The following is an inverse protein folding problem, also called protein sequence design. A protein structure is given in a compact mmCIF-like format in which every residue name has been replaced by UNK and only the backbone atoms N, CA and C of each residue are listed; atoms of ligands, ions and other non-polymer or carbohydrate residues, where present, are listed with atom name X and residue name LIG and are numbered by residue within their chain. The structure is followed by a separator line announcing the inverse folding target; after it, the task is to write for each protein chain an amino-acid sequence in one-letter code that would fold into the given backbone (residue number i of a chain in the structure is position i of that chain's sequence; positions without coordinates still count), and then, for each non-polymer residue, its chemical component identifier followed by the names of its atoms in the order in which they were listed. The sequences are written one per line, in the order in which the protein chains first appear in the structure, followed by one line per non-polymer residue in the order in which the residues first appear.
data_IF_879841219863
#
_entry.id   IF_879841219863
#
_cell.length_a   1.000
_cell.length_b   1.000
_cell.length_c   1.000
_cell.angle_alpha   90.00
_cell.angle_beta   90.00
_cell.angle_gamma   90.00
#
_symmetry.space_group_name_H-M   'P 1'
#
loop_
_entity.id
_entity.type
_entity.pdbx_description
1 polymer ?
#
# COMPACT_ATOMS: atom_id res chain seq x y z
N UNK A 1 61.74 26.18 16.93
CA UNK A 1 62.22 26.88 17.86
C UNK A 1 61.11 26.84 18.25
N UNK A 2 61.39 26.12 20.05
CA UNK A 2 60.52 25.35 21.08
C UNK A 2 60.54 26.53 22.00
N UNK A 3 59.67 25.65 23.04
CA UNK A 3 59.72 26.61 24.87
C UNK A 3 59.31 27.90 24.88
N UNK A 4 58.47 28.17 26.09
CA UNK A 4 58.67 27.36 27.37
C UNK A 4 57.18 27.21 28.01
N UNK A 5 56.81 26.04 29.00
CA UNK A 5 55.85 26.14 30.08
C UNK A 5 56.53 26.23 31.21
N UNK A 6 55.93 27.41 32.13
CA UNK A 6 56.30 27.57 33.70
C UNK A 6 54.87 27.54 34.46
N UNK A 7 54.32 26.67 35.37
CA UNK A 7 53.27 26.52 36.26
C UNK A 7 54.36 27.03 37.71
N UNK A 8 53.03 27.66 38.15
CA UNK A 8 53.00 26.99 39.96
C UNK A 8 51.72 27.95 40.57
N UNK A 9 50.35 26.93 41.35
CA UNK A 9 50.63 25.85 42.29
C UNK A 9 50.30 26.73 43.69
N UNK A 10 48.94 25.81 44.16
CA UNK A 10 48.49 25.73 45.70
C UNK A 10 47.51 27.34 46.03
N UNK A 11 46.36 26.67 46.87
CA UNK A 11 46.14 25.90 47.82
C UNK A 11 44.77 24.70 47.80
N UNK A 12 45.42 23.62 47.79
CA UNK A 12 44.79 22.69 49.07
C UNK A 12 43.50 22.31 49.54
N UNK A 13 42.95 21.15 49.49
CA UNK A 13 42.80 20.10 50.19
C UNK A 13 41.06 19.99 51.14
N UNK A 14 40.47 18.88 50.66
CA UNK A 14 40.21 17.94 50.84
C UNK A 14 39.51 17.15 50.37
N UNK A 15 38.80 15.72 50.02
CA UNK A 15 38.48 14.17 50.71
C UNK A 15 38.28 14.09 49.28
N UNK A 16 39.13 12.62 48.70
CA UNK A 16 38.95 11.51 49.06
C UNK A 16 38.28 10.61 49.46
N UNK A 17 37.89 9.46 49.22
CA UNK A 17 37.99 8.19 48.37
C UNK A 17 36.81 7.63 48.22
N UNK A 18 36.58 7.06 46.97
CA UNK A 18 37.41 5.00 46.34
C UNK A 18 36.66 4.48 45.49
N UNK A 19 37.63 3.96 44.54
CA UNK A 19 37.64 3.40 43.19
C UNK A 19 37.33 1.85 43.56
N UNK A 20 36.58 1.32 42.83
CA UNK A 20 36.07 -0.07 42.61
C UNK A 20 36.64 -1.17 43.46
N UNK A 21 35.46 -2.45 43.52
CA UNK A 21 35.62 -3.64 42.71
C UNK A 21 34.45 -4.03 43.54
N UNK A 22 34.04 -5.55 43.05
CA UNK A 22 33.59 -7.11 43.08
C UNK A 22 31.55 -6.78 42.46
N UNK A 23 32.35 -7.50 41.29
CA UNK A 23 31.20 -8.45 40.56
C UNK A 23 30.00 -9.01 41.63
N UNK A 24 28.82 -9.06 41.80
CA UNK A 24 27.96 -10.16 41.43
C UNK A 24 26.37 -9.79 41.72
N UNK A 25 25.72 -10.62 40.74
CA UNK A 25 24.16 -10.92 40.44
C UNK A 25 23.44 -9.98 40.08
N UNK A 26 22.45 -10.43 39.17
CA UNK A 26 21.38 -10.08 38.93
C UNK A 26 20.37 -9.48 39.55
N UNK A 27 20.10 -8.48 38.72
CA UNK A 27 18.39 -8.41 38.44
C UNK A 27 18.00 -7.68 37.23
N UNK A 28 17.22 -8.33 36.39
CA UNK A 28 16.79 -7.82 35.22
C UNK A 28 15.31 -7.64 35.32
N UNK A 29 14.96 -6.69 35.46
CA UNK A 29 13.13 -6.78 35.04
C UNK A 29 12.83 -5.93 33.55
N UNK A 30 12.96 -6.86 32.48
CA UNK A 30 12.15 -6.88 31.49
C UNK A 30 10.65 -6.75 32.07
N UNK A 31 10.52 -4.71 31.87
CA UNK A 31 8.52 -4.57 31.23
C UNK A 31 8.85 -5.17 29.79
N UNK A 32 8.79 -6.52 29.83
CA UNK A 32 8.09 -7.33 28.41
C UNK A 32 6.45 -6.17 28.61
N UNK A 33 6.98 -5.64 27.44
CA UNK A 33 5.09 -4.62 26.92
C UNK A 33 4.58 -6.39 27.02
N UNK A 34 3.33 -6.28 27.73
CA UNK A 34 2.38 -7.62 27.28
C UNK A 34 2.03 -7.31 26.31
N UNK A 35 1.75 -7.87 25.15
CA UNK A 35 0.41 -7.81 23.87
C UNK A 35 -0.57 -6.96 24.50
N UNK A 36 -1.64 -5.91 24.14
CA UNK A 36 -2.57 -5.25 24.65
C UNK A 36 -3.51 -6.93 24.77
N UNK A 37 -4.03 -7.36 25.91
CA UNK A 37 -5.03 -8.38 25.56
C UNK A 37 -5.97 -7.90 24.64
N UNK A 38 -6.45 -9.08 24.02
CA UNK A 38 -7.12 -8.65 22.51
C UNK A 38 -8.63 -8.80 23.35
N UNK A 39 -8.91 -8.92 24.22
CA UNK A 39 -10.09 -8.16 24.97
C UNK A 39 -10.36 -6.90 25.23
N UNK A 40 -9.06 -5.83 24.73
CA UNK A 40 -9.86 -4.67 24.21
C UNK A 40 -9.93 -3.77 23.38
N UNK A 41 -10.22 -4.94 22.07
CA UNK A 41 -10.30 -4.87 20.47
C UNK A 41 -11.79 -4.54 20.57
N UNK A 42 -12.68 -3.94 20.81
CA UNK A 42 -14.09 -3.67 20.78
C UNK A 42 -13.89 -2.50 19.45
N UNK A 43 -14.40 -2.90 18.35
CA UNK A 43 -15.33 -2.43 16.97
C UNK A 43 -13.46 -2.53 16.52
N UNK A 44 -13.05 -3.52 16.03
CA UNK A 44 -11.48 -3.92 15.24
C UNK A 44 -11.96 -4.35 14.29
N UNK A 45 -11.29 -5.07 13.06
CA UNK A 45 -11.27 -5.75 12.32
C UNK A 45 -9.80 -6.57 12.27
N UNK A 46 -9.89 -7.77 11.69
CA UNK A 46 -8.68 -8.32 11.62
C UNK A 46 -9.51 -9.96 10.78
N UNK A 47 -8.97 -10.00 9.53
CA UNK A 47 -9.04 -11.15 8.75
C UNK A 47 -10.43 -11.64 8.54
N UNK A 48 -11.12 -11.00 7.97
CA UNK A 48 -13.08 -11.12 8.07
C UNK A 48 -12.88 -12.66 7.21
N UNK A 49 -13.98 -13.32 7.51
CA UNK A 49 -14.25 -14.35 6.52
C UNK A 49 -15.07 -13.90 5.16
N UNK A 50 -14.34 -14.39 3.80
CA UNK A 50 -15.18 -13.88 2.66
C UNK A 50 -16.75 -14.50 2.20
N UNK A 51 -17.32 -13.67 2.08
CA UNK A 51 -18.82 -14.49 1.99
C UNK A 51 -18.98 -15.37 0.82
N UNK A 52 -19.69 -16.49 1.02
CA UNK A 52 -19.31 -17.45 -0.03
C UNK A 52 -19.67 -17.01 -1.59
N UNK A 53 -20.16 -15.88 -2.05
CA UNK A 53 -20.06 -15.71 -3.15
C UNK A 53 -18.77 -15.10 -3.63
N UNK A 54 -17.67 -15.28 -2.75
CA UNK A 54 -15.99 -14.40 -3.19
C UNK A 54 -15.17 -16.37 -2.74
N UNK A 55 -14.20 -16.40 -3.43
CA UNK A 55 -13.08 -17.44 -3.46
C UNK A 55 -11.54 -16.35 -3.07
N UNK A 56 -11.26 -16.96 -1.76
CA UNK A 56 -9.67 -16.24 -1.85
C UNK A 56 -8.93 -17.04 -2.58
N UNK A 57 -7.94 -15.96 -3.10
CA UNK A 57 -6.82 -16.28 -3.92
C UNK A 57 -5.80 -17.99 -3.59
N UNK A 58 -5.56 -17.59 -2.51
CA UNK A 58 -5.17 -18.53 -1.78
C UNK A 58 -5.58 -19.62 -1.78
N UNK A 59 -6.56 -20.11 -2.20
CA UNK A 59 -7.42 -21.52 -1.72
C UNK A 59 -7.46 -21.80 -3.01
N UNK A 60 -6.95 -21.32 -4.13
CA UNK A 60 -7.13 -21.95 -5.75
C UNK A 60 -5.90 -22.02 -6.47
N UNK A 61 -5.81 -22.47 -7.14
CA UNK A 61 -4.86 -22.45 -8.18
C UNK A 61 -5.58 -21.77 -9.82
N UNK A 62 -4.91 -21.29 -10.37
CA UNK A 62 -5.93 -20.90 -11.93
C UNK A 62 -4.79 -21.16 -12.82
N UNK A 63 -5.68 -21.98 -13.86
CA UNK A 63 -4.71 -22.72 -14.94
C UNK A 63 -5.11 -21.67 -16.15
N UNK A 64 -5.90 -20.49 -16.17
CA UNK A 64 -6.60 -19.77 -16.94
C UNK A 64 -5.40 -19.09 -17.86
N UNK A 65 -5.51 -18.90 -19.18
CA UNK A 65 -5.11 -17.98 -20.06
C UNK A 65 -5.38 -16.48 -20.09
N UNK A 66 -5.82 -15.68 -18.99
CA UNK A 66 -6.43 -14.68 -18.73
C UNK A 66 -5.57 -14.06 -17.37
N UNK A 67 -4.42 -14.03 -17.27
CA UNK A 67 -3.68 -13.96 -16.32
C UNK A 67 -2.38 -13.41 -16.22
N UNK A 68 -2.65 -12.71 -17.77
CA UNK A 68 -1.00 -11.85 -18.10
C UNK A 68 -0.80 -10.41 -17.39
N UNK A 69 -1.88 -9.86 -17.25
CA UNK A 69 -1.65 -8.95 -16.35
C UNK A 69 -1.39 -8.87 -14.55
N UNK A 70 -1.47 -10.51 -14.41
CA UNK A 70 -1.19 -10.88 -13.06
C UNK A 70 0.37 -10.35 -12.60
N UNK A 71 0.75 -10.98 -13.28
CA UNK A 71 2.32 -10.93 -12.96
C UNK A 71 2.91 -9.54 -12.77
N UNK A 72 2.54 -8.67 -13.81
CA UNK A 72 3.52 -7.01 -13.24
C UNK A 72 3.07 -6.72 -12.36
N UNK A 73 1.16 -6.73 -12.34
CA UNK A 73 0.48 -5.95 -11.14
C UNK A 73 1.36 -7.02 -9.67
N UNK A 74 1.50 -8.28 -9.85
CA UNK A 74 2.05 -9.18 -8.55
C UNK A 74 3.23 -8.46 -7.66
N UNK A 75 4.25 -8.00 -8.81
CA UNK A 75 5.60 -7.56 -8.63
C UNK A 75 5.94 -6.19 -7.86
N UNK A 76 4.62 -5.87 -7.84
CA UNK A 76 4.08 -4.18 -7.55
C UNK A 76 2.88 -3.90 -6.36
N UNK A 77 2.43 -5.40 -5.99
CA UNK A 77 1.62 -5.43 -4.99
C UNK A 77 1.82 -4.77 -3.73
N UNK A 78 0.93 -3.87 -3.34
CA UNK A 78 1.63 -2.81 -2.01
C UNK A 78 0.12 -3.05 -0.73
N UNK A 79 0.31 -3.12 0.40
CA UNK A 79 -1.01 -2.25 1.07
C UNK A 79 -1.41 -1.12 0.80
N UNK A 80 -2.08 -0.67 0.95
CA UNK A 80 -2.92 1.08 1.45
C UNK A 80 -2.12 1.46 2.50
N UNK A 81 -1.44 2.50 2.49
CA UNK A 81 -0.77 2.92 3.60
C UNK A 81 -2.09 3.67 4.66
N UNK A 82 -3.21 4.21 4.35
CA UNK A 82 -3.95 4.74 5.23
C UNK A 82 -5.11 4.14 4.63
N UNK A 83 -6.38 3.86 5.34
CA UNK A 83 -7.72 3.09 4.81
C UNK A 83 -8.09 4.14 3.96
N UNK A 84 -8.08 5.33 3.60
CA UNK A 84 -9.26 5.75 2.60
C UNK A 84 -7.54 5.89 1.19
N UNK A 85 -6.92 5.59 1.46
CA UNK A 85 -5.70 5.87 -0.45
C UNK A 85 -6.00 4.46 -1.56
N UNK A 86 -6.79 3.42 -1.05
CA UNK A 86 -6.76 2.15 -1.68
C UNK A 86 -6.72 3.12 -2.87
N UNK A 87 -7.33 4.03 -3.61
CA UNK A 87 -7.62 4.48 -5.23
C UNK A 87 -5.92 5.20 -5.35
N UNK A 88 -5.43 5.84 -4.34
CA UNK A 88 -3.79 5.83 -4.38
C UNK A 88 -2.87 5.00 -4.62
N UNK A 89 -2.77 4.09 -3.44
CA UNK A 89 -2.04 2.59 -3.89
C UNK A 89 -2.56 1.66 -5.02
N UNK A 90 -3.68 1.71 -5.29
CA UNK A 90 -4.22 0.66 -6.91
C UNK A 90 -3.70 2.08 -8.05
N UNK A 91 -3.70 3.13 -7.99
CA UNK A 91 -2.75 4.02 -9.10
C UNK A 91 -1.51 3.64 -8.88
N UNK A 92 -0.36 3.74 -8.07
CA UNK A 92 0.83 3.56 -7.68
C UNK A 92 1.24 2.19 -8.75
N UNK A 93 0.22 1.07 -7.94
CA UNK A 93 0.78 -0.63 -8.88
C UNK A 93 0.47 -0.31 -9.87
N UNK A 94 -0.45 0.24 -10.65
CA UNK A 94 -0.70 0.68 -12.06
C UNK A 94 0.21 0.84 -13.00
N UNK A 95 0.58 2.13 -12.05
CA UNK A 95 1.83 3.21 -13.12
C UNK A 95 3.18 2.31 -12.91
N UNK A 96 3.26 1.91 -11.54
CA UNK A 96 4.79 0.85 -11.62
C UNK A 96 4.57 -0.65 -12.65
N UNK A 97 3.52 -1.11 -12.59
CA UNK A 97 3.68 -2.21 -13.30
C UNK A 97 3.49 -1.95 -14.80
N UNK A 98 3.00 -0.80 -15.10
CA UNK A 98 3.30 -0.20 -16.95
C UNK A 98 4.59 0.15 -16.73
N UNK A 99 5.45 0.26 -15.89
CA UNK A 99 6.32 0.80 -15.90
C UNK A 99 6.75 2.24 -16.28
N UNK A 100 5.60 2.85 -16.11
CA UNK A 100 5.90 4.42 -16.34
C UNK A 100 6.73 4.97 -15.62
N UNK A 101 7.97 5.74 -15.98
CA UNK A 101 9.14 6.30 -14.83
C UNK A 101 8.17 7.89 -14.50
N UNK A 102 8.11 8.32 -13.04
CA UNK A 102 7.48 9.15 -12.60
C UNK A 102 7.87 10.39 -12.85
N UNK A 103 9.46 10.41 -13.33
CA UNK A 103 10.17 11.58 -13.59
C UNK A 103 10.47 12.49 -12.58
N UNK A 104 9.90 12.09 -11.36
CA UNK A 104 10.57 13.02 -10.04
C UNK A 104 11.17 11.94 -8.48
N UNK A 105 12.25 12.00 -7.94
CA UNK A 105 12.05 11.25 -7.33
C UNK A 105 11.55 10.97 -6.31
N UNK A 106 11.36 9.78 -6.04
CA UNK A 106 10.84 9.31 -4.51
C UNK A 106 11.71 9.19 -3.08
N UNK A 107 12.51 8.39 -3.22
CA UNK A 107 13.73 8.28 -2.47
C UNK A 107 14.84 8.33 -2.64
N UNK A 108 16.13 9.39 -2.26
CA UNK A 108 16.80 9.30 -2.54
C UNK A 108 17.29 9.28 -4.04
N UNK A 109 17.94 8.92 -4.69
CA UNK A 109 18.33 8.82 -6.35
C UNK A 109 16.98 7.71 -7.08
N UNK A 110 16.43 7.23 -6.08
CA UNK A 110 15.43 6.26 -6.64
C UNK A 110 13.92 6.95 -7.28
N UNK A 111 13.39 6.39 -8.48
CA UNK A 111 12.18 6.98 -9.08
C UNK A 111 11.38 5.83 -9.05
N UNK A 112 10.24 6.03 -8.27
CA UNK A 112 8.92 4.47 -7.93
C UNK A 112 7.45 5.42 -7.72
N UNK A 113 6.98 5.31 -8.10
CA UNK A 113 5.38 5.82 -7.96
C UNK A 113 4.86 5.30 -6.50
N UNK A 114 4.62 5.93 -5.93
CA UNK A 114 3.93 5.45 -4.11
C UNK A 114 2.63 6.73 -3.88
N UNK A 115 2.11 6.46 -3.18
CA UNK A 115 0.56 7.51 -2.67
C UNK A 115 1.14 8.85 -2.54
N UNK A 116 2.18 9.06 -1.86
CA UNK A 116 2.83 9.99 -2.15
C UNK A 116 3.36 11.17 -3.08
N UNK A 117 3.22 11.14 -3.97
CA UNK A 117 3.81 11.38 -5.48
C UNK A 117 2.08 12.10 -6.09
N UNK A 118 1.17 11.84 -5.40
CA UNK A 118 0.09 12.00 -6.34
C UNK A 118 -1.03 13.46 -5.55
N UNK A 119 -0.17 14.57 -6.38
CA UNK A 119 -0.76 15.87 -5.58
C UNK A 119 -1.49 16.88 -6.59
N UNK A 120 -1.30 16.14 -7.94
CA UNK A 120 -2.05 17.05 -8.98
C UNK A 120 -3.32 17.60 -9.47
N UNK A 121 -4.30 16.93 -8.81
CA UNK A 121 -5.78 16.70 -8.67
C UNK A 121 -6.52 17.31 -8.05
N UNK A 122 -5.83 16.35 -6.59
CA UNK A 122 -6.80 16.36 -5.31
C UNK A 122 -5.36 16.48 -4.15
N UNK A 123 -5.69 17.26 -2.72
CA UNK A 123 -4.45 17.31 -1.87
C UNK A 123 -4.01 15.65 -1.38
N UNK A 124 -2.90 15.06 -0.78
CA UNK A 124 -3.34 14.20 0.07
C UNK A 124 -3.87 13.90 0.94
N UNK A 125 -3.88 15.50 2.02
CA UNK A 125 -5.01 15.39 3.05
C UNK A 125 -6.15 15.08 2.71
N UNK A 126 -6.96 15.50 2.12
CA UNK A 126 -8.23 15.74 0.93
C UNK A 126 -8.30 14.16 1.15
N UNK A 127 -7.73 13.49 0.16
CA UNK A 127 -7.50 12.31 -0.04
C UNK A 127 -7.10 11.16 1.40
N UNK A 128 -6.85 11.95 2.12
CA UNK A 128 -6.83 10.81 3.36
C UNK A 128 -7.64 11.03 4.38
N UNK A 129 -8.91 11.92 4.27
CA UNK A 129 -10.08 11.87 5.11
C UNK A 129 -10.87 11.80 4.47
N UNK A 130 -11.28 11.66 2.66
CA UNK A 130 -12.57 11.83 2.40
C UNK A 130 -11.95 10.23 1.00
N UNK A 131 -10.85 9.78 0.71
CA UNK A 131 -10.57 9.62 -0.16
C UNK A 131 -10.40 9.99 -1.08
N UNK A 132 -10.80 9.05 -2.82
CA UNK A 132 -11.01 9.68 -4.05
C UNK A 132 -12.26 9.11 -4.99
N UNK A 133 -12.75 10.22 -5.38
CA UNK A 133 -13.50 9.65 -6.62
C UNK A 133 -13.06 9.11 -7.91
N UNK A 134 -13.74 8.46 -8.50
CA UNK A 134 -13.39 7.84 -9.95
C UNK A 134 -12.96 8.77 -11.37
N UNK A 135 -13.37 10.40 -10.75
CA UNK A 135 -12.99 11.29 -11.43
C UNK A 135 -11.54 11.92 -11.24
N UNK A 136 -11.37 12.23 -10.08
CA UNK A 136 -10.22 12.45 -9.59
C UNK A 136 -9.35 10.94 -9.58
N UNK A 137 -9.29 10.31 -9.58
CA UNK A 137 -8.95 8.77 -10.11
C UNK A 137 -7.94 8.82 -11.39
N UNK A 138 -8.80 9.40 -12.75
CA UNK A 138 -8.90 8.96 -13.80
C UNK A 138 -7.78 10.60 -14.13
N UNK A 139 -8.18 11.84 -13.46
CA UNK A 139 -7.72 12.68 -13.29
C UNK A 139 -5.66 12.81 -13.06
N UNK A 140 -5.65 11.94 -11.43
CA UNK A 140 -4.05 11.27 -11.38
C UNK A 140 -3.51 11.00 -12.37
N UNK A 141 -4.17 9.82 -12.90
CA UNK A 141 -3.64 8.74 -14.04
C UNK A 141 -2.90 9.47 -14.74
N UNK A 142 -4.30 10.49 -15.81
CA UNK A 142 -3.38 11.29 -16.68
C UNK A 142 -2.48 12.40 -15.95
N UNK A 143 -2.36 13.04 -15.36
CA UNK A 143 -1.69 13.99 -15.20
C UNK A 143 -0.05 13.22 -14.92
N UNK A 144 -0.24 11.76 -15.06
CA UNK A 144 0.90 11.21 -14.43
C UNK A 144 1.31 10.53 -15.59
N UNK A 145 0.78 10.76 -16.59
CA UNK A 145 1.15 9.93 -18.07
C UNK A 145 0.37 9.56 -18.78
N UNK A 146 -0.31 8.84 -18.05
CA UNK A 146 -1.33 7.44 -18.74
C UNK A 146 -2.42 7.83 -19.44
N UNK A 147 -2.98 7.02 -21.04
CA UNK A 147 -4.08 7.43 -21.46
C UNK A 147 -5.22 6.36 -20.39
N UNK A 148 -6.38 6.87 -20.80
CA UNK A 148 -7.75 6.26 -20.12
C UNK A 148 -8.46 6.58 -20.40
N UNK A 149 -9.21 5.06 -20.36
CA UNK A 149 -10.75 5.60 -21.26
C UNK A 149 -11.64 5.76 -19.82
N UNK A 150 -12.87 5.98 -19.83
CA UNK A 150 -13.83 5.99 -18.82
C UNK A 150 -15.11 5.26 -19.34
N UNK A 151 -15.28 4.27 -18.09
CA UNK A 151 -16.68 3.13 -18.38
C UNK A 151 -17.63 3.61 -17.06
N UNK A 152 -18.79 4.32 -17.32
CA UNK A 152 -19.40 3.72 -15.84
C UNK A 152 -20.55 2.94 -15.89
N UNK A 153 -20.73 2.53 -14.62
CA UNK A 153 -21.93 1.44 -14.60
C UNK A 153 -23.68 1.96 -15.51
N UNK A 154 -23.88 2.57 -16.43
CA UNK A 154 -24.73 3.02 -16.77
C UNK A 154 -25.77 2.03 -17.51
N UNK A 155 -27.09 2.65 -18.20
CA UNK A 155 -27.91 1.47 -18.82
C UNK A 155 -27.11 1.78 -20.36
N UNK A 156 -26.47 1.96 -21.01
CA UNK A 156 -25.20 2.22 -22.44
C UNK A 156 -24.49 1.01 -22.20
N UNK A 157 -23.76 0.44 -21.01
CA UNK A 157 -22.44 -0.10 -20.56
C UNK A 157 -23.06 -1.64 -20.08
N UNK A 158 -22.78 -2.74 -21.15
CA UNK A 158 -23.61 -3.77 -20.85
C UNK A 158 -22.62 -4.71 -20.35
N UNK A 159 -22.64 -5.43 -19.37
CA UNK A 159 -22.18 -6.64 -18.35
C UNK A 159 -21.18 -7.35 -19.50
N UNK A 160 -21.92 -7.27 -20.76
CA UNK A 160 -20.68 -8.13 -22.43
C UNK A 160 -19.53 -7.25 -22.61
N UNK A 161 -19.90 -6.10 -22.70
CA UNK A 161 -18.39 -5.05 -22.72
C UNK A 161 -17.32 -5.08 -21.94
N UNK A 162 -18.14 -5.27 -20.30
CA UNK A 162 -17.17 -5.13 -19.18
C UNK A 162 -16.92 -6.03 -19.42
N UNK A 163 -17.20 -7.69 -19.77
CA UNK A 163 -16.38 -8.65 -19.90
C UNK A 163 -15.33 -9.12 -20.90
N UNK A 164 -15.80 -8.36 -21.71
CA UNK A 164 -14.51 -8.36 -23.36
C UNK A 164 -13.52 -7.35 -22.99
N UNK A 165 -13.65 -6.29 -22.04
CA UNK A 165 -12.52 -5.34 -21.96
C UNK A 165 -11.85 -6.34 -20.58
N UNK A 166 -12.19 -6.56 -19.60
CA UNK A 166 -11.55 -7.77 -18.90
C UNK A 166 -10.68 -8.48 -19.53
N UNK A 167 -11.18 -9.40 -20.10
CA UNK A 167 -10.55 -10.53 -21.07
C UNK A 167 -9.29 -9.66 -21.96
N UNK A 168 -9.95 -8.73 -22.64
CA UNK A 168 -8.66 -8.00 -23.38
C UNK A 168 -7.55 -7.69 -22.72
N UNK A 169 -7.72 -6.72 -21.20
CA UNK A 169 -6.72 -6.36 -20.47
C UNK A 169 -6.20 -7.51 -20.07
N UNK A 170 -6.71 -8.69 -19.49
CA UNK A 170 -5.92 -9.91 -18.90
C UNK A 170 -5.18 -11.10 -19.33
N UNK A 171 -5.47 -10.35 -21.05
CA UNK A 171 -4.49 -11.04 -22.18
C UNK A 171 -3.64 -10.31 -22.26
N UNK A 172 -2.80 -9.51 -22.07
CA UNK A 172 -2.02 -8.43 -22.23
C UNK A 172 -1.33 -8.43 -20.96
N UNK A 173 -0.01 -7.63 -20.71
CA UNK A 173 0.72 -6.70 -19.75
C UNK A 173 0.75 -5.21 -20.35
N UNK A 174 -0.37 -4.52 -21.12
CA UNK A 174 0.28 -3.51 -21.09
C UNK A 174 -1.25 -2.38 -21.03
N UNK A 175 -2.57 -3.02 -20.74
CA UNK A 175 -3.54 -2.49 -20.30
C UNK A 175 -4.25 -3.17 -19.39
N UNK A 176 -4.46 -1.93 -18.15
CA UNK A 176 -5.01 -2.34 -16.69
C UNK A 176 -6.17 -2.11 -16.57
N UNK A 177 -7.20 -2.93 -16.02
CA UNK A 177 -8.83 -2.32 -15.77
C UNK A 177 -8.59 -1.99 -14.49
N UNK A 178 -9.32 -0.95 -14.18
CA UNK A 178 -9.52 -1.06 -12.63
C UNK A 178 -10.72 -0.63 -12.03
N UNK A 179 -11.11 -0.91 -11.28
CA UNK A 179 -12.81 -0.73 -11.05
C UNK A 179 -12.81 0.25 -9.98
N UNK A 180 -14.04 0.95 -10.17
CA UNK A 180 -14.12 1.30 -8.83
C UNK A 180 -15.65 0.85 -8.43
N UNK A 181 -15.73 -0.02 -7.18
CA UNK A 181 -16.76 -0.72 -6.87
C UNK A 181 -17.46 -0.92 -5.16
N UNK A 182 -18.26 -0.90 -4.79
CA UNK A 182 -18.86 -0.72 -3.83
C UNK A 182 -18.71 -2.55 -3.07
N UNK A 183 -17.78 -2.50 -1.96
CA UNK A 183 -17.81 -3.36 -1.46
C UNK A 183 -19.07 -4.51 -0.49
N UNK A 184 -19.99 -3.03 -0.16
CA UNK A 184 -21.69 -3.92 0.18
C UNK A 184 -22.08 -4.51 -0.55
N UNK A 185 -21.89 -4.53 -2.07
CA UNK A 185 -22.78 -5.74 -2.90
C UNK A 185 -21.90 -6.91 -2.63
N UNK A 186 -20.75 -7.29 -2.89
CA UNK A 186 -20.05 -8.17 -2.56
C UNK A 186 -19.85 -8.53 -1.17
N UNK A 187 -20.85 -8.07 -0.66
CA UNK A 187 -21.08 -8.66 1.19
C UNK A 187 -19.53 -8.17 2.14
N UNK A 188 -18.83 -7.52 1.67
CA UNK A 188 -17.68 -7.33 2.27
C UNK A 188 -17.72 -5.94 3.06
N UNK A 189 -16.96 -6.13 4.18
CA UNK A 189 -16.61 -4.50 4.99
C UNK A 189 -16.41 -3.74 4.50
N UNK A 190 -17.06 -2.55 4.15
CA UNK A 190 -16.40 -1.27 4.02
C UNK A 190 -17.39 -0.38 3.19
N UNK A 191 -17.11 0.22 1.84
CA UNK A 191 -17.52 0.51 1.04
C UNK A 191 -16.95 0.98 -0.58
N UNK A 192 -16.90 2.05 -0.84
CA UNK A 192 -16.10 2.21 -1.94
C UNK A 192 -14.46 1.75 -1.88
N UNK A 193 -14.29 1.66 -2.71
CA UNK A 193 -13.08 1.04 -3.24
C UNK A 193 -12.56 0.93 -4.17
N UNK A 194 -11.27 0.64 -4.63
CA UNK A 194 -10.80 0.53 -5.55
C UNK A 194 -9.47 -0.48 -5.61
N UNK A 195 -9.40 -1.51 -6.79
CA UNK A 195 -8.41 -2.45 -6.72
C UNK A 195 -7.96 -2.83 -8.62
N UNK A 196 -6.96 -2.53 -8.64
CA UNK A 196 -7.03 -3.75 -10.02
C UNK A 196 -7.27 -4.67 -10.59
N UNK A 197 -8.11 -5.34 -11.57
CA UNK A 197 -7.89 -6.71 -12.31
C UNK A 197 -6.71 -7.60 -12.19
N UNK A 198 -6.17 -8.29 -11.57
CA UNK A 198 -5.37 -9.43 -11.81
C UNK A 198 -5.82 -10.20 -13.06
N UNK A 199 -6.97 -10.80 -13.21
CA UNK A 199 -7.28 -11.82 -14.07
C UNK A 199 -8.87 -12.07 -14.56
N UNK A 200 -9.07 -12.92 -15.22
CA UNK A 200 -10.52 -13.49 -15.58
C UNK A 200 -10.17 -15.11 -15.51
N UNK A 201 -11.91 -15.30 -14.96
CA UNK A 201 -11.67 -17.16 -15.06
C UNK A 201 -12.77 -17.25 -15.86
N UNK A 202 -12.66 -17.60 -17.32
CA UNK A 202 -13.59 -18.12 -18.20
C UNK A 202 -14.85 -18.92 -17.58
N UNK A 203 -14.14 -20.17 -17.37
CA UNK A 203 -15.53 -21.17 -16.80
C UNK A 203 -16.34 -20.49 -15.79
N UNK A 204 -15.75 -19.60 -15.01
CA UNK A 204 -16.57 -19.36 -13.98
C UNK A 204 -17.28 -18.07 -13.61
N UNK A 205 -16.86 -17.47 -14.43
CA UNK A 205 -16.80 -16.11 -14.96
C UNK A 205 -16.92 -14.68 -13.89
N UNK A 206 -15.44 -15.09 -13.31
CA UNK A 206 -14.76 -14.49 -12.49
C UNK A 206 -13.97 -13.63 -12.44
N UNK A 207 -13.59 -12.65 -11.79
CA UNK A 207 -11.99 -12.05 -11.96
C UNK A 207 -12.04 -12.03 -10.85
N UNK A 208 -10.33 -11.96 -10.72
CA UNK A 208 -9.20 -11.65 -9.87
C UNK A 208 -9.36 -10.12 -9.09
N UNK A 209 -9.94 -9.71 -7.95
CA UNK A 209 -9.51 -8.25 -7.50
C UNK A 209 -8.15 -8.36 -6.75
N UNK A 210 -6.99 -7.45 -6.77
CA UNK A 210 -5.98 -7.26 -5.87
C UNK A 210 -5.92 -6.42 -5.26
N UNK A 211 -6.76 -6.70 -4.29
CA UNK A 211 -7.09 -6.07 -3.41
C UNK A 211 -6.18 -6.21 -1.66
#
# INVERSE_FOLDING_TARGET
MECPCTTKAHSEEALKATQQDQQQQADNPQTADTPPSIMKLQNSFHRRSLPPSCIAFSTGRSSTNYMQIYFPLAEQFTTQAEPAYCGLSTLAMCLNALQIDPGRLWKGPWRWFSEELFDCCTSLSVAKERGISMTEFICLARCNGVLTEDYRATSDFTLKQFREIVKHSCSTSSEIVVLNYSRKVLGQTGDGHFSPIGGYHAERDMVLLMD
#
